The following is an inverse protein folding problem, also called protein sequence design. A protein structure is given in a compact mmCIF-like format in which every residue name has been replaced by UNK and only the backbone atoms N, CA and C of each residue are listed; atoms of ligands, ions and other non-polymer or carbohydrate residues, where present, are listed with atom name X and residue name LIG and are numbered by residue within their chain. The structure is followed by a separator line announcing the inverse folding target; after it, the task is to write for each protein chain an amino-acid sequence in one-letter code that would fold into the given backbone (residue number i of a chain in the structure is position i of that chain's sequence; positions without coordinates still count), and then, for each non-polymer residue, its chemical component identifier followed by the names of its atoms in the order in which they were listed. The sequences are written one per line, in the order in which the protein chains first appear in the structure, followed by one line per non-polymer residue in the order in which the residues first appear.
data_IF_770879119966
#
_entry.id   IF_770879119966
#
_cell.length_a   1.000
_cell.length_b   1.000
_cell.length_c   1.000
_cell.angle_alpha   90.00
_cell.angle_beta   90.00
_cell.angle_gamma   90.00
#
_symmetry.space_group_name_H-M   'P 1'
#
loop_
_entity.id
_entity.type
_entity.pdbx_description
1 polymer ?
#
# COMPACT_ATOMS: atom_id res chain seq x y z
N UNK A 1 24.99 -29.94 -0.21
CA UNK A 1 23.95 -30.28 -0.81
C UNK A 1 23.81 -28.86 -1.24
N UNK A 2 23.75 -28.38 -2.46
CA UNK A 2 24.08 -26.94 -3.23
C UNK A 2 22.48 -26.63 -2.87
N UNK A 3 22.54 -25.36 -2.13
CA UNK A 3 21.41 -24.84 -2.03
C UNK A 3 20.76 -24.05 -3.62
N UNK A 4 19.54 -24.42 -4.14
CA UNK A 4 19.48 -24.35 -5.36
C UNK A 4 19.25 -22.31 -5.11
N UNK A 5 20.00 -22.23 -6.29
CA UNK A 5 20.23 -20.65 -5.85
C UNK A 5 18.88 -19.62 -6.46
N UNK A 6 17.94 -19.99 -5.71
CA UNK A 6 16.57 -18.50 -5.25
C UNK A 6 17.48 -17.21 -5.43
N UNK A 7 16.35 -16.11 -6.16
CA UNK A 7 17.10 -14.93 -6.19
C UNK A 7 17.46 -14.22 -4.80
N UNK A 8 17.16 -14.77 -3.75
CA UNK A 8 17.19 -14.33 -2.33
C UNK A 8 16.32 -13.60 -1.59
N UNK A 9 15.30 -13.29 -2.78
CA UNK A 9 13.73 -12.27 -2.69
C UNK A 9 12.89 -13.60 -1.66
N UNK A 10 12.81 -13.04 -0.66
CA UNK A 10 11.56 -13.42 0.33
C UNK A 10 10.39 -12.32 -0.19
N UNK A 11 9.62 -13.87 -1.18
CA UNK A 11 8.66 -13.31 -2.09
C UNK A 11 7.27 -13.29 -0.71
N UNK A 12 7.03 -13.83 -0.14
CA UNK A 12 5.86 -14.10 1.15
C UNK A 12 6.33 -13.03 2.01
N UNK A 13 7.43 -12.03 2.62
CA UNK A 13 7.36 -11.23 3.19
C UNK A 13 6.90 -9.73 2.06
N UNK A 14 7.43 -10.12 1.28
CA UNK A 14 6.97 -9.39 0.03
C UNK A 14 6.02 -9.03 0.12
N UNK A 15 4.80 -9.92 -0.09
CA UNK A 15 3.68 -9.82 -0.46
C UNK A 15 3.18 -9.72 1.03
N UNK A 16 3.08 -9.99 2.54
CA UNK A 16 2.93 -9.37 3.45
C UNK A 16 3.07 -8.24 3.28
N UNK A 17 4.02 -7.57 3.02
CA UNK A 17 4.27 -6.10 3.39
C UNK A 17 3.46 -5.53 2.57
N UNK A 18 3.31 -6.16 1.35
CA UNK A 18 2.50 -5.27 0.03
C UNK A 18 1.07 -5.63 0.49
N UNK A 19 0.67 -6.11 1.50
CA UNK A 19 -0.30 -6.36 2.08
C UNK A 19 -0.68 -5.49 3.28
N UNK A 20 -0.10 -5.10 3.98
CA UNK A 20 0.06 -4.22 4.84
C UNK A 20 0.22 -2.74 4.99
N UNK A 21 0.70 -2.73 3.68
CA UNK A 21 0.86 -1.16 2.61
C UNK A 21 -1.05 -1.01 2.38
N UNK A 22 -1.36 -1.95 1.51
CA UNK A 22 -3.20 -1.65 1.26
C UNK A 22 -3.95 -1.23 2.38
N UNK A 23 -3.48 -1.89 4.10
CA UNK A 23 -4.48 -2.06 5.00
C UNK A 23 -3.96 -0.86 5.78
N UNK A 24 -2.68 -0.07 5.51
CA UNK A 24 -2.75 0.99 6.42
C UNK A 24 -2.96 2.78 5.29
N UNK A 25 -2.95 1.99 3.82
CA UNK A 25 -4.58 2.96 3.06
C UNK A 25 -5.50 3.02 3.43
N UNK A 26 -6.24 1.99 3.98
CA UNK A 26 -7.80 1.92 3.94
C UNK A 26 -7.89 2.48 5.41
N UNK A 27 -6.84 2.40 6.29
CA UNK A 27 -7.17 3.10 7.26
C UNK A 27 -6.72 4.16 7.82
N UNK A 28 -5.69 5.49 7.08
CA UNK A 28 -5.47 6.33 7.16
C UNK A 28 -6.61 7.38 6.32
N UNK A 29 -7.55 6.72 5.75
CA UNK A 29 -8.88 7.18 5.02
C UNK A 29 -9.81 7.10 5.54
N UNK A 30 -9.90 6.30 6.63
CA UNK A 30 -11.04 6.16 7.68
C UNK A 30 -10.75 7.02 8.71
N UNK A 31 -9.68 6.96 8.97
CA UNK A 31 -8.96 8.01 10.04
C UNK A 31 -9.45 9.27 10.26
N UNK A 32 -9.11 9.85 9.05
CA UNK A 32 -9.06 11.14 8.75
C UNK A 32 -10.61 11.52 8.30
N UNK A 33 -11.47 10.80 7.93
CA UNK A 33 -13.22 10.91 7.54
C UNK A 33 -13.61 11.36 9.05
N UNK A 34 -13.59 10.74 9.93
CA UNK A 34 -13.61 10.12 11.62
C UNK A 34 -13.20 11.53 12.05
N UNK A 35 -12.00 12.16 12.32
CA UNK A 35 -11.28 13.13 12.25
C UNK A 35 -12.09 14.50 12.32
N UNK A 36 -12.43 14.32 10.51
CA UNK A 36 -13.33 16.04 10.28
C UNK A 36 -14.08 15.78 10.58
N UNK A 37 -15.19 14.79 10.75
CA UNK A 37 -16.79 14.81 10.99
C UNK A 37 -16.48 15.31 12.60
N UNK A 38 -15.95 15.16 13.32
CA UNK A 38 -15.91 15.88 14.66
C UNK A 38 -15.85 17.12 15.20
N UNK A 39 -14.96 17.68 14.53
CA UNK A 39 -14.53 18.91 13.93
C UNK A 39 -15.22 20.15 13.52
N UNK A 40 -16.29 19.54 12.77
CA UNK A 40 -17.14 20.54 12.22
C UNK A 40 -18.01 21.58 13.33
N UNK A 41 -19.00 20.51 13.97
CA UNK A 41 -20.16 20.76 15.31
C UNK A 41 -19.27 21.88 16.32
N UNK A 42 -17.91 21.90 16.47
CA UNK A 42 -17.14 22.42 17.64
C UNK A 42 -16.82 23.90 17.11
N UNK A 43 -17.25 24.71 16.12
CA UNK A 43 -16.44 26.03 15.98
C UNK A 43 -17.49 27.16 16.30
N UNK A 44 -18.73 26.90 16.54
CA UNK A 44 -20.04 27.78 16.52
C UNK A 44 -20.41 28.74 16.06
N UNK A 45 -19.50 29.65 15.40
CA UNK A 45 -19.72 30.96 14.64
C UNK A 45 -19.34 30.92 13.48
N UNK A 46 -19.76 31.41 12.27
CA UNK A 46 -19.82 31.08 11.19
C UNK A 46 -18.36 31.07 10.16
N UNK A 47 -17.54 32.31 10.16
CA UNK A 47 -16.10 32.53 9.76
C UNK A 47 -15.83 31.09 10.09
N UNK A 48 -15.17 30.70 11.58
CA UNK A 48 -14.69 29.73 11.90
C UNK A 48 -15.44 28.23 11.29
N UNK A 49 -16.71 28.09 10.87
CA UNK A 49 -17.62 26.94 10.50
C UNK A 49 -16.78 26.70 8.94
N UNK A 50 -16.84 28.18 8.55
CA UNK A 50 -16.41 28.01 7.10
C UNK A 50 -15.03 27.54 6.83
N UNK A 51 -14.27 28.07 7.89
CA UNK A 51 -12.49 27.87 7.61
C UNK A 51 -12.62 26.27 7.94
N UNK A 52 -12.80 26.08 9.00
CA UNK A 52 -13.16 24.48 9.82
C UNK A 52 -13.62 23.33 8.27
N UNK A 53 -14.66 23.93 7.09
CA UNK A 53 -15.05 23.43 5.97
C UNK A 53 -14.17 23.28 5.20
N UNK A 54 -13.00 24.16 5.33
CA UNK A 54 -12.35 24.31 3.92
C UNK A 54 -11.14 23.51 4.35
N UNK A 55 -10.56 23.65 5.38
CA UNK A 55 -9.98 22.89 5.86
C UNK A 55 -10.18 21.29 6.18
N UNK A 56 -10.79 21.08 6.56
CA UNK A 56 -12.01 19.07 6.60
C UNK A 56 -11.83 19.19 4.34
N UNK A 57 -12.17 19.69 3.82
CA UNK A 57 -12.42 19.50 2.61
C UNK A 57 -10.62 19.10 1.92
N UNK A 58 -9.64 19.76 2.68
CA UNK A 58 -8.37 19.56 1.96
C UNK A 58 -7.87 18.95 2.66
N UNK A 59 -7.64 18.25 3.83
CA UNK A 59 -7.37 17.45 4.63
C UNK A 59 -7.31 16.29 4.21
N UNK A 60 -9.01 15.84 4.19
CA UNK A 60 -9.77 15.14 3.57
C UNK A 60 -9.24 14.35 2.03
N UNK A 61 -9.24 15.12 1.73
CA UNK A 61 -8.10 15.18 -0.76
C UNK A 61 -6.69 14.62 -0.26
N UNK A 62 -5.44 15.26 0.59
CA UNK A 62 -4.71 14.60 0.95
C UNK A 62 -4.85 13.96 1.53
N UNK A 63 -5.70 12.53 2.95
CA UNK A 63 -5.70 11.79 3.42
C UNK A 63 -5.38 10.61 2.16
N UNK A 64 -7.03 11.41 1.50
CA UNK A 64 -7.14 10.19 0.11
C UNK A 64 -5.99 10.03 -0.66
N UNK A 65 -5.17 10.74 -0.82
CA UNK A 65 -4.07 10.52 -2.15
C UNK A 65 -3.15 10.13 -1.07
N UNK A 66 -2.78 9.93 -0.02
CA UNK A 66 -2.04 9.03 0.85
C UNK A 66 -2.22 7.87 0.95
N UNK A 67 -3.77 7.34 0.94
CA UNK A 67 -4.34 6.38 1.50
C UNK A 67 -4.19 5.43 -0.03
N UNK A 68 -4.27 6.15 -0.87
CA UNK A 68 -4.39 5.63 -2.73
C UNK A 68 -2.84 5.57 -2.57
N UNK A 69 -1.64 5.81 -2.79
CA UNK A 69 -0.76 6.31 -3.15
C UNK A 69 -0.10 4.59 -1.94
N UNK A 70 -0.15 4.83 -0.68
CA UNK A 70 -0.05 3.53 0.13
C UNK A 70 -0.56 2.25 -0.57
N UNK A 71 -1.89 2.09 -0.78
CA UNK A 71 -2.72 0.61 -1.89
C UNK A 71 -1.78 0.71 -3.14
N UNK A 72 -1.59 1.78 -3.61
CA UNK A 72 -0.83 1.15 -4.81
C UNK A 72 1.03 0.74 -4.63
N UNK A 73 1.33 0.94 -3.48
CA UNK A 73 2.88 0.36 -3.35
C UNK A 73 2.28 -0.90 -2.82
N UNK A 74 1.80 -1.12 -2.25
CA UNK A 74 0.91 -2.13 -1.45
C UNK A 74 0.70 -3.25 -2.85
N UNK A 75 0.13 -2.96 -4.00
CA UNK A 75 -0.45 -3.44 -5.41
C UNK A 75 0.95 -4.03 -5.80
N UNK A 76 2.06 -2.72 -5.89
CA UNK A 76 3.34 -2.79 -6.69
C UNK A 76 4.42 -4.20 -6.06
N UNK A 77 4.12 -4.06 -4.93
CA UNK A 77 4.78 -5.29 -3.78
C UNK A 77 4.40 -6.30 -4.41
N UNK A 78 3.42 -6.74 -4.11
CA UNK A 78 2.52 -8.02 -4.20
C UNK A 78 2.67 -8.54 -5.75
N UNK A 79 3.34 -7.37 -6.75
CA UNK A 79 2.95 -7.77 -8.35
C UNK A 79 4.24 -8.29 -8.31
N UNK A 80 5.40 -7.41 -7.93
CA UNK A 80 6.87 -7.90 -7.75
C UNK A 80 6.90 -8.78 -7.14
N UNK A 81 6.71 -9.46 -5.93
CA UNK A 81 6.18 -10.84 -5.70
C UNK A 81 6.32 -11.80 -6.44
N UNK A 82 4.90 -11.73 -7.00
CA UNK A 82 4.47 -12.54 -8.51
C UNK A 82 5.99 -12.86 -9.55
N UNK A 83 6.52 -11.36 -9.96
CA UNK A 83 7.69 -11.74 -11.12
C UNK A 83 9.18 -12.29 -10.73
N UNK A 84 9.09 -12.55 -9.38
CA UNK A 84 10.43 -12.95 -8.55
C UNK A 84 9.96 -14.23 -9.09
N UNK A 85 9.02 -15.20 -8.47
CA UNK A 85 8.14 -16.09 -8.47
C UNK A 85 8.50 -17.27 -10.11
N UNK A 86 7.60 -16.26 -10.49
CA UNK A 86 7.66 -16.20 -12.34
C UNK A 86 9.30 -16.28 -13.00
N UNK A 87 10.39 -15.78 -12.51
CA UNK A 87 11.71 -15.65 -12.79
C UNK A 87 12.47 -16.69 -12.27
N UNK A 88 11.92 -17.22 -10.75
CA UNK A 88 12.45 -18.43 -10.15
C UNK A 88 11.99 -19.83 -11.23
N UNK A 89 11.18 -19.52 -11.46
CA UNK A 89 10.60 -20.94 -12.31
C UNK A 89 11.28 -20.96 -13.51
N UNK A 90 11.65 -19.45 -14.31
CA UNK A 90 11.88 -19.75 -15.65
C UNK A 90 13.58 -20.03 -15.47
N UNK A 91 14.11 -19.92 -14.21
CA UNK A 91 15.54 -20.14 -14.63
C UNK A 91 15.55 -21.30 -14.34
N UNK A 92 14.37 -21.96 -12.76
CA UNK A 92 14.63 -23.48 -12.63
C UNK A 92 14.37 -24.26 -14.22
N UNK A 93 13.76 -23.85 -14.49
CA UNK A 93 13.22 -24.77 -16.63
C UNK A 93 14.41 -24.97 -17.50
N UNK A 94 14.99 -23.52 -17.09
CA UNK A 94 16.65 -23.20 -17.91
C UNK A 94 17.11 -24.34 -17.67
N UNK A 95 17.81 -24.60 -16.56
CA UNK A 95 18.34 -25.20 -15.69
C UNK A 95 17.72 -26.61 -16.30
N UNK A 96 16.96 -27.44 -16.11
CA UNK A 96 16.47 -29.08 -16.52
C UNK A 96 16.40 -29.08 -17.60
N UNK A 97 16.10 -27.93 -18.62
CA UNK A 97 16.24 -28.18 -20.10
C UNK A 97 17.60 -28.04 -20.71
N UNK A 98 19.16 -27.69 -19.91
CA UNK A 98 20.74 -27.99 -20.24
C UNK A 98 20.65 -29.42 -20.56
N UNK A 99 21.10 -29.94 -21.19
CA UNK A 99 21.85 -31.49 -21.64
C UNK A 99 22.50 -31.67 -20.92
N UNK A 100 23.39 -32.08 -19.53
CA UNK A 100 24.86 -32.51 -19.41
C UNK A 100 24.97 -33.52 -20.35
#
# INVERSE_FOLDING_TARGET
MADAAGLGVDTDELRARGSTFVRVGDDVVASANRGVLLAHDGYGDRDLSAAAGRFAGRFTYLSRGLGEDAGDLGVQMRGAAFAFEELEASVADGFQAMPY
#
